data_IF_973151680595
#
_entry.id   IF_973151680595
#
_cell.length_a   1.000
_cell.length_b   1.000
_cell.length_c   1.000
_cell.angle_alpha   90.00
_cell.angle_beta   90.00
_cell.angle_gamma   90.00
#
_symmetry.space_group_name_H-M   'P 1'
#
loop_
_entity.id
_entity.type
_entity.pdbx_description
1 polymer ?
#
# COMPACT_ATOMS: atom_id res chain seq x y z
N UNK A 1 -8.48 12.64 -5.75
CA UNK A 1 -8.16 11.12 -5.45
C UNK A 1 -6.92 11.35 -3.98
N UNK A 2 -7.01 10.18 -3.49
CA UNK A 2 -6.08 10.01 -2.78
C UNK A 2 -5.44 8.81 -2.71
N UNK A 3 -3.95 8.71 -1.65
CA UNK A 3 -3.85 7.62 -1.88
C UNK A 3 -3.36 7.03 -0.22
N UNK A 4 -3.78 5.72 -0.01
CA UNK A 4 -3.84 5.69 1.46
C UNK A 4 -1.99 4.64 1.05
N UNK A 5 -0.95 4.99 1.70
CA UNK A 5 0.29 4.57 1.49
C UNK A 5 0.67 3.72 2.86
N UNK A 6 0.74 2.62 2.65
CA UNK A 6 1.17 1.90 3.76
C UNK A 6 3.20 1.43 3.99
N UNK A 7 3.50 1.72 4.23
CA UNK A 7 5.15 1.17 4.37
C UNK A 7 5.51 0.17 5.77
N UNK A 8 5.64 -0.82 4.63
CA UNK A 8 5.35 -2.32 6.04
C UNK A 8 7.54 -2.49 5.99
N UNK A 9 8.29 -2.67 6.78
CA UNK A 9 9.58 -3.41 7.26
C UNK A 9 9.09 -4.69 7.61
N UNK A 10 9.32 -6.37 7.26
CA UNK A 10 9.19 -6.96 7.34
C UNK A 10 10.10 -7.93 7.90
N UNK A 11 10.70 -8.98 8.78
CA UNK A 11 10.95 -9.53 9.14
C UNK A 11 11.54 -10.78 8.54
N UNK A 12 12.75 -11.11 7.77
CA UNK A 12 13.32 -12.33 6.71
C UNK A 12 12.46 -13.68 7.52
N UNK A 13 12.38 -13.71 8.65
CA UNK A 13 11.68 -15.43 8.39
C UNK A 13 10.49 -15.91 8.31
N UNK A 14 9.89 -14.59 8.33
CA UNK A 14 8.22 -15.03 8.08
C UNK A 14 7.96 -14.23 6.61
N UNK A 15 8.96 -13.35 5.87
CA UNK A 15 8.53 -12.73 5.22
C UNK A 15 7.84 -13.41 3.84
N UNK A 16 8.21 -15.06 3.55
CA UNK A 16 7.34 -15.41 2.12
C UNK A 16 5.95 -15.83 2.52
N UNK A 17 5.76 -16.05 3.88
CA UNK A 17 4.45 -16.44 3.86
C UNK A 17 3.82 -15.19 4.57
N UNK A 18 4.33 -14.01 5.07
CA UNK A 18 3.52 -12.74 4.79
C UNK A 18 3.61 -12.08 3.26
N UNK A 19 4.37 -12.40 2.93
CA UNK A 19 4.03 -11.64 1.05
C UNK A 19 2.80 -12.58 0.33
N UNK A 20 3.13 -13.89 0.62
CA UNK A 20 1.55 -14.63 0.22
C UNK A 20 0.45 -14.15 0.60
N UNK A 21 0.51 -13.99 2.14
CA UNK A 21 -0.88 -13.82 2.92
C UNK A 21 -1.64 -12.31 2.25
N UNK A 22 -0.54 -11.00 2.40
CA UNK A 22 -0.75 -10.28 1.51
C UNK A 22 -1.30 -10.36 0.19
N UNK A 23 -0.98 -10.22 -0.90
CA UNK A 23 -1.33 -10.81 -2.17
C UNK A 23 -2.34 -12.01 -2.42
N UNK A 24 -2.62 -12.69 -1.81
CA UNK A 24 -3.86 -13.33 -1.65
C UNK A 24 -4.94 -13.07 -0.95
N UNK A 25 -4.70 -12.43 0.31
CA UNK A 25 -5.81 -12.38 1.40
C UNK A 25 -6.29 -10.93 1.86
N UNK A 26 -5.14 -10.30 2.33
CA UNK A 26 -5.36 -8.90 2.58
C UNK A 26 -5.59 -7.56 1.75
N UNK A 27 -4.74 -7.72 0.79
CA UNK A 27 -5.07 -7.10 -0.33
C UNK A 27 -6.31 -6.94 -0.74
N UNK A 28 -6.68 -8.60 -1.51
CA UNK A 28 -7.95 -8.11 -1.63
C UNK A 28 -9.12 -8.34 -0.79
N UNK A 29 -8.84 -8.09 0.40
CA UNK A 29 -10.05 -7.81 1.32
C UNK A 29 -9.63 -6.49 1.52
N UNK A 30 -8.36 -5.79 1.53
CA UNK A 30 -8.87 -4.13 1.21
C UNK A 30 -9.63 -4.04 0.02
N UNK A 31 -9.44 -4.12 -0.87
CA UNK A 31 -10.40 -3.62 -2.05
C UNK A 31 -11.75 -4.21 -2.34
N UNK A 32 -12.28 -5.76 -1.68
CA UNK A 32 -13.52 -5.97 -0.86
C UNK A 32 -14.24 -5.20 -0.22
N UNK A 33 -13.70 -4.33 0.41
CA UNK A 33 -14.24 -2.88 1.77
C UNK A 33 -15.52 -1.84 0.19
N UNK A 34 -14.65 -2.06 -1.02
CA UNK A 34 -15.19 -0.87 -1.58
C UNK A 34 -15.17 0.76 -1.57
N UNK A 35 -13.72 1.31 -0.53
CA UNK A 35 -12.87 2.10 0.01
C UNK A 35 -12.26 2.37 -1.40
N UNK A 36 -11.63 1.52 -2.11
CA UNK A 36 -10.20 1.96 -2.85
C UNK A 36 -10.54 0.83 -4.26
N UNK A 37 -10.22 1.49 -5.22
CA UNK A 37 -9.93 1.26 -6.39
C UNK A 37 -8.90 0.84 -7.39
N UNK A 38 -7.86 0.60 -6.61
CA UNK A 38 -6.65 -0.20 -6.98
C UNK A 38 -5.73 -0.09 -5.71
N UNK A 39 -4.56 -1.60 -5.48
CA UNK A 39 -3.81 -1.63 -4.77
C UNK A 39 -2.59 -1.53 -5.86
N UNK A 40 -1.43 -1.24 -5.26
CA UNK A 40 -0.06 -1.67 -5.67
C UNK A 40 1.02 -1.08 -4.63
N UNK A 41 1.54 -2.96 -5.07
CA UNK A 41 2.65 -3.20 -3.63
C UNK A 41 3.88 -3.44 -4.89
N UNK A 42 4.89 -2.36 -3.91
CA UNK A 42 6.33 -2.34 -3.91
C UNK A 42 7.41 -2.66 -3.21
N UNK A 43 8.57 -3.24 -3.64
CA UNK A 43 9.79 -3.37 -2.81
C UNK A 43 10.47 -2.39 -3.22
N UNK A 44 10.58 -1.56 -2.22
CA UNK A 44 11.59 -0.73 -1.72
C UNK A 44 13.24 -1.18 -1.78
N UNK A 45 13.68 -0.55 -3.02
CA UNK A 45 15.33 -0.76 -2.84
C UNK A 45 16.10 -0.37 -1.73
N UNK A 46 16.26 -0.50 -1.22
CA UNK A 46 17.18 0.20 -0.15
C UNK A 46 17.87 -1.10 0.50
N UNK A 47 19.10 -0.79 1.06
CA UNK A 47 19.87 -1.35 2.00
C UNK A 47 19.26 -1.51 3.68
N UNK A 48 18.46 -2.17 4.34
CA UNK A 48 18.03 -2.24 5.89
C UNK A 48 19.19 -2.45 6.53
N UNK A 49 19.30 -1.22 7.23
CA UNK A 49 20.74 -1.75 8.06
C UNK A 49 20.01 -2.22 9.45
N UNK A 50 18.51 -2.77 9.52
CA UNK A 50 18.18 -2.83 10.75
C UNK A 50 17.67 -4.55 10.48
N UNK A 51 18.14 -4.84 9.15
CA UNK A 51 17.65 -5.92 8.40
C UNK A 51 16.22 -5.82 8.19
N UNK A 52 15.72 -7.26 7.45
CA UNK A 52 14.13 -6.94 7.23
C UNK A 52 14.20 -6.62 5.54
N UNK A 53 12.92 -6.70 5.08
CA UNK A 53 12.24 -6.38 3.75
C UNK A 53 10.71 -5.39 3.58
N UNK A 54 11.54 -4.24 2.93
CA UNK A 54 10.48 -3.14 3.24
C UNK A 54 9.70 -2.97 1.95
N UNK A 55 8.36 -2.71 1.59
CA UNK A 55 7.58 -2.36 0.78
C UNK A 55 6.44 -1.63 1.16
N UNK A 56 6.21 -1.08 -0.17
CA UNK A 56 5.34 0.01 0.01
C UNK A 56 4.12 -0.45 -0.51
N UNK A 57 2.92 -0.28 0.42
CA UNK A 57 1.44 -0.47 -0.57
C UNK A 57 0.57 0.18 -0.60
N UNK A 58 0.63 0.38 -1.62
CA UNK A 58 -0.29 1.93 -2.05
C UNK A 58 -2.32 1.60 -2.21
N UNK A 59 -3.19 2.10 -1.73
CA UNK A 59 -4.06 2.20 -1.88
C UNK A 59 -4.88 3.28 -2.35
N UNK A 60 -5.09 3.61 -3.94
CA UNK A 60 -5.68 4.65 -4.44
C UNK A 60 -7.23 4.48 -4.16
N UNK A 61 -7.96 5.47 -3.53
CA UNK A 61 -8.99 5.72 -3.30
C UNK A 61 -9.72 7.49 -3.77
N UNK A 62 -11.20 7.72 -4.03
CA UNK A 62 -12.15 9.07 -4.73
C UNK A 62 -12.01 10.05 -4.25
N UNK A 63 -11.62 9.74 -3.09
CA UNK A 63 -12.18 10.93 -1.76
C UNK A 63 -12.04 11.22 -0.47
N UNK A 64 -11.57 12.27 -0.11
CA UNK A 64 -11.06 12.18 1.45
C UNK A 64 -12.21 11.77 2.24
N UNK A 65 -13.66 11.89 1.82
CA UNK A 65 -14.53 11.59 2.80
C UNK A 65 -14.59 9.80 2.67
N UNK A 66 -13.80 9.11 1.61
CA UNK A 66 -13.94 7.84 1.23
C UNK A 66 -13.01 7.06 2.03
N UNK A 67 -11.68 7.62 2.36
CA UNK A 67 -10.67 7.80 3.30
C UNK A 67 -11.26 7.28 4.65
N UNK A 68 -11.82 8.33 4.93
CA UNK A 68 -12.52 8.38 6.43
C UNK A 68 -13.56 7.38 6.75
N UNK A 69 -14.06 7.47 5.90
CA UNK A 69 -15.11 5.95 5.45
C UNK A 69 -14.52 4.34 6.12
N UNK A 70 -13.45 4.56 5.34
CA UNK A 70 -12.87 3.75 5.70
C UNK A 70 -12.17 2.96 7.10
N UNK A 71 -11.63 4.39 7.92
CA UNK A 71 -11.08 4.71 8.70
C UNK A 71 -12.00 4.20 9.96
N UNK A 72 -13.25 4.75 9.76
CA UNK A 72 -14.50 4.74 10.57
C UNK A 72 -15.31 3.12 10.58
N UNK A 73 -14.88 2.47 9.39
CA UNK A 73 -15.76 1.32 9.18
C UNK A 73 -14.94 -0.30 8.90
N UNK A 74 -13.87 0.30 8.56
CA UNK A 74 -12.70 -0.91 8.10
C UNK A 74 -11.60 -1.45 8.56
N UNK A 75 -11.22 -0.35 9.29
CA UNK A 75 -9.30 -0.24 9.24
C UNK A 75 -9.06 -1.27 10.61
N UNK A 76 -9.90 -0.99 11.37
CA UNK A 76 -9.81 -1.86 12.95
C UNK A 76 -9.33 -3.09 12.59
N UNK A 77 -10.77 -3.83 12.15
CA UNK A 77 -11.01 -5.48 11.86
C UNK A 77 -9.72 -5.63 10.82
N UNK A 78 -9.27 -5.15 9.22
CA UNK A 78 -8.26 -5.37 8.50
C UNK A 78 -7.17 -5.12 9.18
N UNK A 79 -6.73 -4.07 10.13
CA UNK A 79 -5.17 -4.13 10.95
C UNK A 79 -5.26 -5.38 12.14
N UNK A 80 -6.33 -5.99 12.33
CA UNK A 80 -6.56 -7.08 13.50
C UNK A 80 -6.24 -8.46 12.76
N UNK A 81 -6.44 -8.01 11.34
CA UNK A 81 -6.21 -9.65 10.48
C UNK A 81 -4.86 -10.25 10.14
N UNK A 82 -4.24 -9.44 11.03
CA UNK A 82 -2.60 -8.82 10.77
C UNK A 82 -2.04 -9.53 12.23
N UNK A 83 -2.60 -10.12 12.70
CA UNK A 83 -2.19 -10.31 14.36
C UNK A 83 -1.55 -11.26 14.21
N UNK A 84 -1.61 -12.76 13.11
CA UNK A 84 -0.69 -13.91 12.85
C UNK A 84 1.04 -13.38 12.62
N UNK A 85 1.21 -12.17 12.33
CA UNK A 85 2.40 -11.71 12.30
C UNK A 85 2.97 -10.22 13.26
N UNK A 86 2.24 -10.37 13.99
CA UNK A 86 2.30 -9.16 15.31
C UNK A 86 3.64 -9.57 15.36
N UNK A 87 4.46 -8.28 15.90
CA UNK A 87 5.67 -8.65 16.57
C UNK A 87 6.86 -8.45 15.46
N UNK A 88 6.29 -8.98 14.29
CA UNK A 88 7.36 -9.25 12.88
C UNK A 88 7.41 -8.40 12.09
N UNK A 89 6.96 -7.23 12.39
CA UNK A 89 6.54 -6.09 11.36
C UNK A 89 6.84 -4.69 11.54
N UNK A 90 7.16 -3.48 11.19
CA UNK A 90 6.44 -2.25 11.59
C UNK A 90 6.02 -1.37 10.28
N UNK A 91 4.82 -1.20 10.67
CA UNK A 91 4.45 -0.43 9.44
C UNK A 91 4.00 1.31 10.21
N UNK A 92 4.32 1.93 8.84
CA UNK A 92 4.07 3.59 9.03
C UNK A 92 2.89 4.10 7.85
N UNK A 93 1.73 4.81 8.26
CA UNK A 93 1.05 4.73 7.50
C UNK A 93 1.10 6.52 6.72
N UNK A 94 1.07 6.65 5.83
CA UNK A 94 0.83 8.01 5.17
C UNK A 94 -0.34 8.46 4.41
N UNK A 95 -0.69 9.36 4.12
CA UNK A 95 -1.88 9.88 3.21
C UNK A 95 -1.13 10.59 2.03
N UNK A 96 -1.24 10.21 0.76
CA UNK A 96 -1.25 11.49 -0.75
C UNK A 96 -2.38 11.63 -1.07
N UNK A 97 -2.48 12.90 -1.48
CA UNK A 97 -3.22 13.59 -2.52
C UNK A 97 -2.57 13.62 -3.60
N UNK A 98 -3.42 13.15 -4.47
CA UNK A 98 -2.46 12.96 -6.36
C UNK A 98 -3.24 14.61 -6.51
N UNK A 99 -1.80 15.16 -6.91
CA UNK A 99 -1.65 16.55 -7.27
C UNK A 99 -1.95 16.60 -9.01
N UNK A 100 -1.63 15.45 -9.39
CA UNK A 100 -1.32 15.77 -10.52
C UNK A 100 -1.26 14.09 -11.13
N UNK A 101 -1.74 14.09 -12.38
CA UNK A 101 -1.33 12.57 -12.99
C UNK A 101 -0.76 12.84 -14.42
N UNK A 102 0.53 12.29 -15.23
CA UNK A 102 0.81 12.24 -16.40
C UNK A 102 1.08 11.10 -16.95
N UNK A 103 1.04 10.61 -18.35
CA UNK A 103 0.99 9.09 -19.10
C UNK A 103 1.58 9.48 -19.75
N UNK A 104 2.89 9.23 -20.66
CA UNK A 104 3.54 9.24 -21.42
C UNK A 104 2.77 8.93 -22.85
N UNK A 105 2.53 9.89 -23.88
CA UNK A 105 1.61 9.89 -25.06
C UNK A 105 2.50 9.31 -26.46
N UNK A 106 2.52 8.64 -27.25
CA UNK A 106 3.71 7.87 -28.11
C UNK A 106 3.51 8.98 -29.49
N UNK A 107 2.64 9.85 -29.25
CA UNK A 107 1.89 10.63 -30.39
C UNK A 107 2.94 12.02 -30.00
N UNK A 108 3.42 12.02 -28.69
CA UNK A 108 4.32 13.36 -28.10
C UNK A 108 5.44 13.23 -28.78
N UNK A 109 6.34 14.11 -29.32
CA UNK A 109 7.64 14.59 -29.99
C UNK A 109 8.67 15.57 -29.18
N UNK A 110 9.15 15.74 -28.61
CA UNK A 110 9.96 16.03 -27.80
C UNK A 110 10.70 17.70 -28.52
N UNK A 111 10.51 18.50 -27.86
CA UNK A 111 11.24 19.48 -29.20
C UNK A 111 13.02 19.28 -29.12
N UNK A 112 14.00 19.09 -30.15
CA UNK A 112 14.60 19.22 -30.00
C UNK A 112 15.51 20.44 -29.27
N UNK A 113 16.52 20.58 -28.61
CA UNK A 113 16.74 22.23 -28.36
C UNK A 113 18.25 22.06 -28.79
#
# INVERSE_FOLDING_TARGET
MYIYNVTINIEETIHDRWLDWMKTEHIPAMLATGKFSKALMSRVIIEEEMGGITYSVQYTTDSKEMLQKYYAENAAELRAQSKPFEGKFVAFRTELEIVSEHWWEKKYVPKKT
#
